data_IF_452835781028
#
_entry.id   IF_452835781028
#
_cell.length_a   1.000
_cell.length_b   1.000
_cell.length_c   1.000
_cell.angle_alpha   90.00
_cell.angle_beta   90.00
_cell.angle_gamma   90.00
#
_symmetry.space_group_name_H-M   'P 1'
#
loop_
_entity.id
_entity.type
_entity.pdbx_description
1 polymer ?
#
# COMPACT_ATOMS: atom_id res chain seq x y z
N UNK A 1 13.10 -2.57 -16.99
CA UNK A 1 14.43 -3.38 -16.35
C UNK A 1 13.95 -4.92 -15.85
N UNK A 2 14.75 -5.34 -15.65
CA UNK A 2 14.84 -7.40 -15.33
C UNK A 2 14.38 -7.00 -13.36
N UNK A 3 13.47 -7.65 -13.66
CA UNK A 3 13.28 -8.09 -11.91
C UNK A 3 13.98 -8.58 -11.20
N UNK A 4 15.09 -8.16 -9.91
CA UNK A 4 15.52 -8.75 -9.45
C UNK A 4 15.14 -9.87 -8.21
N UNK A 5 15.88 -10.95 -8.45
CA UNK A 5 15.50 -11.93 -6.62
C UNK A 5 16.86 -11.31 -5.82
N UNK A 6 16.66 -11.68 -4.79
CA UNK A 6 18.62 -11.13 -3.95
C UNK A 6 17.72 -11.50 -2.83
N UNK A 7 19.18 -12.19 -2.16
CA UNK A 7 19.50 -11.92 -0.46
C UNK A 7 19.48 -10.66 0.37
N UNK A 8 18.41 -10.11 0.91
CA UNK A 8 18.79 -8.86 1.56
C UNK A 8 18.44 -9.44 3.13
N UNK A 9 19.22 -8.14 3.96
CA UNK A 9 19.36 -8.46 5.52
C UNK A 9 18.41 -7.66 5.94
N UNK A 10 18.03 -8.27 7.23
CA UNK A 10 16.75 -7.62 8.12
C UNK A 10 17.33 -7.31 9.02
N UNK A 11 17.63 -5.89 8.95
CA UNK A 11 18.39 -4.91 9.75
C UNK A 11 17.64 -4.87 11.17
N UNK A 12 16.13 -4.57 11.09
CA UNK A 12 15.01 -4.53 12.61
C UNK A 12 13.63 -5.33 12.22
N UNK A 13 13.49 -5.61 13.15
CA UNK A 13 12.02 -6.38 13.35
C UNK A 13 11.29 -6.05 14.53
N UNK A 14 10.21 -5.83 14.57
CA UNK A 14 9.47 -4.99 16.03
C UNK A 14 7.79 -5.06 15.34
N UNK A 15 7.07 -5.60 16.55
CA UNK A 15 5.75 -5.97 16.90
C UNK A 15 5.08 -4.88 17.25
N UNK A 16 4.39 -4.07 16.20
CA UNK A 16 3.59 -2.88 16.57
C UNK A 16 2.71 -3.27 17.43
N UNK A 17 1.78 -4.23 16.82
CA UNK A 17 0.63 -4.64 17.75
C UNK A 17 0.69 -6.14 17.40
N UNK A 18 -0.39 -6.96 18.36
CA UNK A 18 -0.60 -8.40 17.73
C UNK A 18 -0.88 -8.40 16.83
N UNK A 19 -0.35 -8.99 15.99
CA UNK A 19 0.00 -9.67 14.47
C UNK A 19 0.43 -8.71 13.16
N UNK A 20 0.44 -7.38 13.94
CA UNK A 20 0.76 -6.61 13.08
C UNK A 20 2.61 -6.15 13.06
N UNK A 21 3.86 -6.40 12.18
CA UNK A 21 4.90 -6.71 12.32
C UNK A 21 5.60 -5.44 10.95
N UNK A 22 6.47 -4.65 12.05
CA UNK A 22 7.14 -3.61 11.19
C UNK A 22 9.03 -4.21 10.84
N UNK A 23 9.11 -4.01 9.39
CA UNK A 23 10.32 -4.89 9.89
C UNK A 23 11.20 -3.90 8.60
N UNK A 24 12.60 -3.24 8.90
CA UNK A 24 13.60 -3.05 8.01
C UNK A 24 14.20 -3.70 7.43
N UNK A 25 14.50 -3.73 6.16
CA UNK A 25 15.36 -4.52 5.22
C UNK A 25 16.34 -3.93 4.01
N UNK A 26 17.39 -4.41 4.54
CA UNK A 26 18.90 -3.63 3.84
C UNK A 26 18.75 -4.47 2.40
N UNK A 27 18.66 -3.64 1.18
CA UNK A 27 18.67 -4.11 0.10
C UNK A 27 18.61 -3.22 -0.89
N UNK A 28 19.43 -3.36 -2.29
CA UNK A 28 19.60 -2.49 -3.70
C UNK A 28 18.24 -2.55 -4.10
N UNK A 29 17.06 -2.88 -3.81
CA UNK A 29 15.48 -2.95 -4.02
C UNK A 29 15.17 -1.27 -3.86
N UNK A 30 16.22 -0.42 -2.95
CA UNK A 30 15.90 0.83 -2.48
C UNK A 30 15.61 1.86 -3.31
N UNK A 31 17.23 1.54 -3.99
CA UNK A 31 17.45 2.42 -5.18
C UNK A 31 16.71 3.20 -6.09
N UNK A 32 15.88 1.95 -6.19
CA UNK A 32 14.44 2.24 -7.81
C UNK A 32 13.04 2.59 -7.28
N UNK A 33 12.85 1.97 -5.45
CA UNK A 33 11.65 1.72 -4.85
C UNK A 33 10.51 3.31 -4.96
N UNK A 34 9.28 3.25 -5.03
CA UNK A 34 8.06 3.90 -5.49
C UNK A 34 7.27 3.95 -4.49
N UNK A 35 7.06 5.02 -4.14
CA UNK A 35 5.41 4.70 -3.28
C UNK A 35 4.21 4.52 -4.61
N UNK A 36 3.45 3.19 -3.31
CA UNK A 36 2.95 2.17 -3.88
C UNK A 36 2.96 1.15 -4.74
N UNK A 37 4.81 0.97 -4.72
CA UNK A 37 5.50 -0.28 -5.44
C UNK A 37 5.07 -1.60 -4.03
N UNK A 38 5.43 -2.54 -4.63
CA UNK A 38 5.77 -3.91 -3.12
C UNK A 38 6.69 -4.61 -3.68
N UNK A 39 7.10 -5.40 -2.61
CA UNK A 39 7.64 -6.38 -3.01
C UNK A 39 7.79 -7.74 -2.72
N UNK A 40 7.78 -8.88 -3.38
CA UNK A 40 7.60 -10.52 -3.23
C UNK A 40 8.75 -10.58 -1.95
N UNK A 41 7.85 -11.35 -0.99
CA UNK A 41 9.09 -11.72 0.09
C UNK A 41 8.75 -13.09 0.51
N UNK A 42 10.26 -13.86 0.23
CA UNK A 42 9.78 -15.95 -0.04
C UNK A 42 10.20 -16.10 1.31
N UNK A 43 9.28 -17.15 2.43
CA UNK A 43 9.79 -17.79 3.25
C UNK A 43 10.59 -19.11 3.07
N UNK A 44 11.78 -19.31 4.02
CA UNK A 44 12.48 -19.84 3.81
C UNK A 44 11.88 -21.80 4.01
N UNK A 45 10.94 -21.99 4.45
CA UNK A 45 10.01 -23.19 4.58
C UNK A 45 9.88 -23.73 3.42
N UNK A 46 10.39 -24.67 2.95
CA UNK A 46 10.28 -25.10 0.97
C UNK A 46 9.04 -25.89 1.21
N UNK A 47 7.84 -26.15 2.34
CA UNK A 47 6.53 -26.22 1.96
C UNK A 47 5.68 -24.99 1.66
N UNK A 48 6.23 -23.81 1.50
CA UNK A 48 5.58 -22.77 1.33
C UNK A 48 5.91 -22.11 0.01
N UNK A 49 5.67 -22.26 -0.61
CA UNK A 49 6.18 -22.71 -2.58
C UNK A 49 6.24 -20.81 -2.74
N UNK A 50 4.82 -19.96 -2.69
CA UNK A 50 4.38 -19.07 -2.81
C UNK A 50 5.39 -17.94 -2.55
N UNK A 51 5.97 -17.02 -2.59
CA UNK A 51 6.25 -15.45 -1.95
C UNK A 51 4.92 -14.98 -1.80
N UNK A 52 5.01 -13.77 -0.87
CA UNK A 52 4.24 -13.23 -0.24
C UNK A 52 4.39 -11.52 -0.68
N UNK A 53 3.35 -11.31 -1.69
CA UNK A 53 3.52 -9.43 -1.81
C UNK A 53 3.33 -8.75 -0.83
N UNK A 54 4.00 -7.80 -0.25
CA UNK A 54 4.25 -6.96 0.65
C UNK A 54 4.09 -5.56 0.57
N UNK A 55 3.54 -4.59 0.46
CA UNK A 55 3.86 -3.23 -0.23
C UNK A 55 5.11 -2.75 0.49
N UNK A 56 5.93 -1.57 -0.24
CA UNK A 56 6.31 -0.47 0.45
C UNK A 56 6.23 0.26 1.19
N UNK A 57 6.75 0.65 2.94
CA UNK A 57 5.76 1.09 3.62
C UNK A 57 6.42 2.56 3.65
N UNK A 58 8.24 2.31 3.47
CA UNK A 58 8.93 3.44 3.61
C UNK A 58 10.22 3.06 2.53
N UNK A 59 11.08 4.20 2.16
CA UNK A 59 12.40 4.06 1.67
C UNK A 59 13.32 4.96 2.56
N UNK A 60 14.73 4.06 2.89
CA UNK A 60 15.27 4.76 3.89
C UNK A 60 15.87 6.21 2.97
N UNK A 61 16.25 7.39 3.85
CA UNK A 61 16.79 8.86 2.60
C UNK A 61 17.74 7.96 1.64
N UNK A 62 18.91 7.71 2.57
CA UNK A 62 20.32 7.09 1.45
C UNK A 62 19.89 5.72 0.79
N UNK A 63 18.41 5.26 0.63
CA UNK A 63 18.00 4.46 -0.23
C UNK A 63 19.04 3.14 -0.23
N UNK A 64 19.22 2.88 0.87
CA UNK A 64 20.12 1.86 1.03
C UNK A 64 18.77 0.34 1.93
N UNK A 65 17.89 0.64 2.45
CA UNK A 65 16.59 -0.05 3.08
C UNK A 65 15.23 0.56 3.01
N UNK A 66 14.73 -1.03 2.68
CA UNK A 66 13.23 -0.63 2.30
C UNK A 66 12.65 -1.01 3.49
N UNK A 67 11.35 -0.26 4.18
CA UNK A 67 10.58 -0.54 5.30
C UNK A 67 9.15 -1.13 4.93
N UNK A 68 8.88 -2.59 5.24
CA UNK A 68 7.84 -3.56 5.35
C UNK A 68 6.98 -3.36 6.31
N UNK A 69 5.78 -3.22 6.22
CA UNK A 69 4.71 -3.70 7.62
C UNK A 69 4.00 -4.34 6.87
N UNK A 70 3.51 -5.49 7.76
CA UNK A 70 2.85 -6.53 7.10
C UNK A 70 1.91 -7.29 8.63
N UNK A 71 1.00 -7.71 8.22
CA UNK A 71 -0.02 -8.70 8.70
C UNK A 71 0.45 -10.43 8.95
N UNK A 72 0.03 -10.73 10.05
CA UNK A 72 0.40 -12.19 10.18
C UNK A 72 -0.90 -13.04 9.66
N UNK A 73 -1.38 -13.31 8.39
CA UNK A 73 -2.47 -14.10 7.90
C UNK A 73 -2.25 -15.31 7.23
N UNK A 74 -0.78 -15.88 7.45
CA UNK A 74 -1.13 -16.98 7.41
C UNK A 74 0.76 -17.61 7.31
N UNK A 75 0.91 -19.15 7.11
CA UNK A 75 2.57 -20.12 7.47
C UNK A 75 3.22 -18.72 7.26
N UNK A 76 3.00 -18.09 5.63
CA UNK A 76 4.19 -17.26 5.69
C UNK A 76 4.55 -15.84 6.05
N UNK A 77 3.69 -15.66 6.55
CA UNK A 77 3.95 -14.19 6.97
C UNK A 77 3.67 -14.79 8.70
N UNK A 78 4.01 -15.62 9.01
CA UNK A 78 3.90 -15.77 10.50
C UNK A 78 5.33 -16.60 10.81
N UNK A 79 6.44 -17.19 9.80
CA UNK A 79 7.34 -17.53 9.69
C UNK A 79 8.22 -16.16 9.60
N UNK A 80 7.99 -15.32 8.87
CA UNK A 80 8.25 -13.85 8.96
C UNK A 80 8.30 -13.23 10.40
N UNK A 81 7.76 -13.07 10.97
CA UNK A 81 7.60 -12.91 12.39
C UNK A 81 8.26 -13.49 13.28
N UNK A 82 8.50 -14.52 13.01
CA UNK A 82 10.20 -14.85 13.90
C UNK A 82 11.17 -14.49 13.37
N UNK A 83 11.81 -13.76 12.32
CA UNK A 83 13.04 -13.43 11.86
C UNK A 83 13.66 -12.09 12.92
N UNK A 84 15.09 -12.60 12.94
CA UNK A 84 15.87 -11.67 13.95
C UNK A 84 16.43 -11.03 12.95
N UNK A 85 17.38 -9.47 13.59
CA UNK A 85 18.14 -8.57 13.44
C UNK A 85 19.49 -9.92 12.65
N UNK A 86 19.40 -9.49 11.29
CA UNK A 86 21.24 -9.81 10.52
C UNK A 86 20.49 -10.98 9.87
N UNK A 87 19.79 -12.08 10.02
CA UNK A 87 19.36 -13.16 9.26
C UNK A 87 18.91 -12.43 7.99
N UNK A 88 19.36 -13.25 7.15
CA UNK A 88 19.09 -13.30 4.90
C UNK A 88 17.69 -14.03 5.06
N UNK A 89 17.26 -12.81 4.23
CA UNK A 89 15.54 -12.46 3.59
C UNK A 89 15.56 -13.02 1.77
N UNK A 90 15.17 -13.37 1.52
CA UNK A 90 14.75 -13.40 0.00
C UNK A 90 13.81 -12.46 -0.69
N UNK A 91 14.21 -11.69 -1.02
CA UNK A 91 12.94 -10.94 -1.57
C UNK A 91 13.94 -10.69 -3.50
N UNK A 92 12.39 -10.31 -3.93
CA UNK A 92 12.19 -9.73 -5.40
C UNK A 92 11.33 -8.82 -5.42
N UNK A 93 12.22 -7.65 -6.65
CA UNK A 93 11.20 -6.34 -6.67
C UNK A 93 12.16 -5.59 -7.35
N UNK A 94 11.75 -4.06 -7.47
CA UNK A 94 10.74 -3.81 -6.87
C UNK A 94 9.03 -3.61 -7.90
N UNK A 95 8.15 -4.16 -7.65
CA UNK A 95 7.33 -4.60 -8.16
C UNK A 95 6.08 -4.00 -8.44
N UNK A 96 5.53 -3.83 -9.96
CA UNK A 96 4.08 -3.11 -9.99
C UNK A 96 4.72 -1.84 -10.10
N UNK A 97 3.66 -0.86 -10.54
CA UNK A 97 3.23 0.70 -11.02
C UNK A 97 3.17 1.31 -9.14
N UNK A 98 3.85 2.42 -9.43
CA UNK A 98 3.43 3.00 -8.11
C UNK A 98 2.39 3.82 -8.55
N UNK A 99 2.30 5.21 -7.48
CA UNK A 99 1.76 5.88 -7.07
C UNK A 99 1.82 7.18 -8.05
N UNK A 100 0.88 7.82 -8.91
CA UNK A 100 1.34 8.81 -10.38
C UNK A 100 1.53 10.47 -9.39
N UNK A 101 2.73 10.44 -8.16
CA UNK A 101 2.93 11.67 -7.88
C UNK A 101 3.31 13.20 -8.58
N UNK A 102 3.74 12.76 -9.70
CA UNK A 102 3.65 13.59 -10.89
C UNK A 102 2.28 14.48 -11.33
N UNK A 103 1.60 13.76 -11.25
CA UNK A 103 0.11 14.40 -11.17
C UNK A 103 0.18 15.81 -10.51
N UNK A 104 0.48 15.76 -9.36
CA UNK A 104 0.47 16.82 -8.28
C UNK A 104 1.19 17.80 -8.15
N UNK A 105 1.61 18.61 -9.26
CA UNK A 105 2.32 19.73 -9.83
C UNK A 105 2.05 20.89 -8.47
N UNK A 106 1.22 21.11 -8.06
CA UNK A 106 1.20 22.52 -7.38
C UNK A 106 0.81 22.05 -5.83
N UNK A 107 1.67 22.86 -5.24
CA UNK A 107 2.01 22.94 -3.34
C UNK A 107 0.57 23.21 -2.94
N UNK A 108 -0.18 23.71 -3.13
CA UNK A 108 -1.72 23.87 -3.08
C UNK A 108 -2.61 23.20 -3.36
N UNK A 109 -2.16 22.17 -4.29
CA UNK A 109 -3.68 21.05 -4.27
C UNK A 109 -3.79 20.01 -2.91
N UNK A 110 -4.81 20.07 -2.83
CA UNK A 110 -5.44 19.58 -1.60
C UNK A 110 -5.66 18.07 -1.67
N UNK A 111 -4.90 16.69 -1.40
CA UNK A 111 -4.90 15.93 -1.37
C UNK A 111 -5.10 14.82 -0.28
N UNK A 112 -6.23 14.16 -0.48
CA UNK A 112 -6.79 12.97 0.37
C UNK A 112 -5.97 11.77 0.06
N UNK A 113 -4.92 11.00 1.38
CA UNK A 113 -4.23 10.13 1.50
C UNK A 113 -5.28 9.24 2.03
N UNK A 114 -5.81 8.24 1.55
CA UNK A 114 -6.72 7.20 2.55
C UNK A 114 -6.21 6.09 2.79
N UNK A 115 -5.87 5.67 3.88
CA UNK A 115 -5.40 4.87 4.20
C UNK A 115 -6.19 3.31 5.16
N UNK A 116 -6.34 1.82 5.24
CA UNK A 116 -7.39 1.54 5.76
C UNK A 116 -6.51 -0.29 6.11
N UNK A 117 -6.60 0.23 7.48
CA UNK A 117 -5.79 -1.42 8.05
C UNK A 117 -4.48 -1.56 7.66
N UNK A 118 -4.18 -2.91 7.39
CA UNK A 118 -2.90 -2.88 6.34
C UNK A 118 -2.74 -2.60 5.06
N UNK A 119 -3.18 -1.60 4.57
CA UNK A 119 -3.96 -0.66 3.70
C UNK A 119 -2.60 0.87 3.90
N UNK A 120 -2.49 1.40 5.24
CA UNK A 120 -1.99 2.36 5.96
C UNK A 120 -0.57 2.23 5.79
N UNK A 121 0.24 1.32 5.62
CA UNK A 121 2.06 1.49 5.35
C UNK A 121 2.21 1.78 4.53
N UNK A 122 1.87 1.65 2.97
CA UNK A 122 1.80 2.38 1.74
C UNK A 122 2.08 3.83 1.65
N UNK A 123 0.33 4.32 2.45
CA UNK A 123 0.88 5.74 2.68
C UNK A 123 1.79 6.24 3.27
N UNK A 124 2.19 5.82 3.67
CA UNK A 124 3.87 6.47 4.51
C UNK A 124 4.33 6.76 3.07
N UNK A 125 5.01 6.31 2.45
CA UNK A 125 6.07 6.31 1.48
C UNK A 125 5.45 7.59 0.48
N UNK A 126 3.98 7.75 0.36
CA UNK A 126 3.07 8.51 -0.40
C UNK A 126 3.51 9.81 0.17
N UNK A 127 3.05 9.85 1.25
CA UNK A 127 3.16 10.95 2.20
C UNK A 127 4.26 11.82 2.38
N UNK A 128 5.51 11.11 2.78
CA UNK A 128 6.98 11.14 2.50
C UNK A 128 7.34 12.07 0.47
N UNK A 129 6.70 11.65 -0.18
CA UNK A 129 7.20 11.71 -1.56
C UNK A 129 6.19 12.35 -2.25
N UNK A 130 5.31 13.43 -1.38
CA UNK A 130 4.38 14.62 -2.37
C UNK A 130 4.65 15.68 -1.07
N UNK A 131 4.84 16.83 -1.83
CA UNK A 131 5.06 18.11 -1.37
C UNK A 131 3.82 19.08 -1.68
N UNK A 132 2.66 19.02 -0.79
CA UNK A 132 1.13 19.25 -1.44
C UNK A 132 0.28 19.66 -0.08
N UNK A 133 -0.67 19.92 0.19
CA UNK A 133 -2.01 20.16 1.26
C UNK A 133 -1.86 18.72 1.26
N UNK A 134 -1.79 17.70 2.44
CA UNK A 134 -2.27 16.31 2.53
C UNK A 134 -3.13 16.14 3.68
N UNK A 135 -4.41 15.65 3.85
CA UNK A 135 -5.01 15.41 4.22
C UNK A 135 -5.20 13.58 4.43
N UNK A 136 -3.96 13.45 5.41
CA UNK A 136 -3.66 11.58 5.33
C UNK A 136 -5.35 11.31 6.50
N UNK A 137 -5.64 10.19 5.71
CA UNK A 137 -7.19 9.95 6.61
C UNK A 137 -7.15 8.78 6.65
N UNK A 138 -6.99 7.97 8.03
CA UNK A 138 -6.75 6.43 7.95
C UNK A 138 -7.69 6.13 9.13
N UNK A 139 -8.27 4.73 8.90
CA UNK A 139 -9.25 3.68 9.04
C UNK A 139 -8.29 2.74 9.89
N UNK A 140 -8.58 2.61 11.42
CA UNK A 140 -8.65 1.56 12.23
C UNK A 140 -9.95 0.94 12.89
N UNK A 141 -9.46 -0.28 13.14
CA UNK A 141 -10.73 -1.13 13.88
C UNK A 141 -10.89 -0.55 15.05
N UNK A 142 -10.09 0.02 16.25
CA UNK A 142 -9.80 0.05 17.18
C UNK A 142 -8.69 1.40 17.62
N UNK A 143 -8.22 1.72 18.74
CA UNK A 143 -7.67 2.75 19.17
C UNK A 143 -5.62 1.57 18.92
N UNK A 144 -6.13 0.57 18.54
CA UNK A 144 -4.31 0.36 18.08
C UNK A 144 -3.42 1.35 16.81
N UNK A 145 -3.17 2.39 16.91
CA UNK A 145 -3.20 3.46 15.84
C UNK A 145 -1.74 3.06 15.75
N UNK A 146 -1.19 1.90 14.56
CA UNK A 146 -0.19 2.22 14.33
C UNK A 146 0.18 2.86 13.12
N UNK A 147 1.77 3.60 13.11
CA UNK A 147 2.37 4.33 12.33
C UNK A 147 1.57 5.97 12.03
N UNK A 148 0.62 6.10 13.21
CA UNK A 148 -0.02 7.75 13.48
C UNK A 148 0.86 8.58 13.40
N UNK A 149 2.18 8.39 14.41
CA UNK A 149 3.03 9.28 14.78
C UNK A 149 4.37 9.49 13.65
N UNK A 150 4.75 8.51 12.58
CA UNK A 150 5.23 8.11 11.48
C UNK A 150 4.28 9.59 10.23
N UNK A 151 3.23 9.36 10.01
CA UNK A 151 1.99 9.81 8.97
C UNK A 151 2.04 11.42 9.69
N UNK A 152 1.94 11.34 11.10
CA UNK A 152 2.23 13.41 11.66
C UNK A 152 2.87 14.33 10.66
N UNK A 153 3.96 13.16 10.88
CA UNK A 153 5.69 14.18 10.35
C UNK A 153 5.48 14.56 8.78
N UNK A 154 4.46 13.84 8.17
CA UNK A 154 3.89 14.48 6.84
C UNK A 154 2.58 15.20 6.51
N UNK A 155 1.72 15.25 6.95
CA UNK A 155 0.43 15.42 7.39
C UNK A 155 -0.54 15.81 8.21
N UNK A 156 -1.39 16.90 7.87
CA UNK A 156 -2.59 16.49 9.06
C UNK A 156 -3.32 15.06 8.69
N UNK A 157 -3.02 14.20 10.10
CA UNK A 157 -3.97 12.73 10.21
C UNK A 157 -4.98 12.85 11.00
N UNK A 158 -5.88 12.48 10.34
CA UNK A 158 -7.68 12.38 10.79
C UNK A 158 -8.07 10.77 10.55
N UNK A 159 -8.32 10.40 11.51
CA UNK A 159 -8.63 8.92 12.14
C UNK A 159 -10.20 9.05 12.40
N UNK A 160 -10.65 7.58 11.74
CA UNK A 160 -11.89 7.14 12.19
C UNK A 160 -11.20 5.56 12.59
N UNK A 161 -11.97 5.00 13.41
CA UNK A 161 -12.36 3.87 14.51
C UNK A 161 -13.23 3.09 14.17
N UNK A 162 -13.49 2.34 13.83
CA UNK A 162 -14.98 1.36 14.08
C UNK A 162 -15.48 1.23 15.01
N UNK A 163 -14.99 1.25 16.19
CA UNK A 163 -15.60 0.78 17.33
C UNK A 163 -16.06 2.71 18.05
N UNK A 164 -15.18 3.07 17.41
CA UNK A 164 -15.21 5.24 18.00
C UNK A 164 -14.43 5.34 19.25
N UNK A 165 -13.41 4.27 19.20
CA UNK A 165 -12.38 4.44 20.52
C UNK A 165 -11.60 6.19 20.38
N UNK A 166 -10.86 6.14 19.06
CA UNK A 166 -10.55 7.10 18.36
C UNK A 166 -10.96 7.64 17.38
N UNK A 167 -10.68 9.72 17.27
CA UNK A 167 -11.11 9.94 16.20
C UNK A 167 -12.91 10.01 15.93
N UNK A 168 -13.26 10.12 14.26
CA UNK A 168 -14.66 9.51 13.98
C UNK A 168 -14.72 8.22 14.06
N UNK A 169 -15.68 7.79 14.67
CA UNK A 169 -16.42 6.53 14.62
C UNK A 169 -17.18 5.80 13.60
N UNK A 170 -16.84 4.32 13.12
CA UNK A 170 -16.88 3.96 11.72
C UNK A 170 -15.85 3.94 10.84
N UNK A 171 -15.71 4.68 10.02
CA UNK A 171 -14.83 4.66 8.76
C UNK A 171 -14.72 5.75 8.01
N UNK A 172 -13.43 5.85 6.75
CA UNK A 172 -13.07 7.17 6.45
C UNK A 172 -13.25 8.06 5.45
N UNK A 173 -14.95 7.15 5.09
CA UNK A 173 -16.07 8.28 5.00
C UNK A 173 -16.71 8.87 5.99
N UNK A 174 -17.14 8.37 6.49
CA UNK A 174 -17.43 9.11 8.18
C UNK A 174 -16.67 10.32 8.54
N UNK A 175 -15.36 10.15 8.29
CA UNK A 175 -14.67 11.44 9.05
C UNK A 175 -14.80 12.31 8.04
N UNK A 176 -15.17 11.70 6.50
CA UNK A 176 -14.67 13.21 5.85
C UNK A 176 -16.34 13.69 5.81
N UNK A 177 -17.13 13.23 5.71
CA UNK A 177 -18.82 13.63 5.77
C UNK A 177 -18.27 14.84 7.14
N UNK A 178 -18.15 13.74 8.13
CA UNK A 178 -17.59 14.55 9.70
C UNK A 178 -17.69 16.04 9.50
N UNK A 179 -16.19 15.88 9.31
CA UNK A 179 -15.34 17.20 9.23
C UNK A 179 -15.58 18.09 7.66
N UNK A 180 -16.63 17.35 7.15
CA UNK A 180 -16.70 18.48 5.87
C UNK A 180 -15.69 18.46 5.01
N UNK A 181 -15.11 17.83 4.81
CA UNK A 181 -13.42 18.17 3.99
C UNK A 181 -13.45 17.53 2.30
N UNK A 182 -12.85 18.12 1.66
CA UNK A 182 -12.62 18.64 0.01
C UNK A 182 -11.41 18.38 -0.02
N UNK A 183 -10.96 17.73 -1.56
CA UNK A 183 -10.08 17.15 -1.80
C UNK A 183 -9.99 17.70 -3.56
N UNK A 184 -9.34 17.97 -4.08
CA UNK A 184 -8.38 17.79 -5.24
C UNK A 184 -8.04 16.45 -6.14
N UNK A 185 -7.45 15.83 -5.58
CA UNK A 185 -7.49 14.26 -5.63
C UNK A 185 -7.24 13.60 -4.58
N UNK A 186 -7.84 11.63 -5.00
CA UNK A 186 -7.62 11.55 -3.88
C UNK A 186 -6.30 9.75 -4.18
N UNK A 187 -5.59 9.45 -3.29
CA UNK A 187 -5.05 8.24 -3.18
C UNK A 187 -5.40 7.30 -2.24
N UNK A 188 -5.54 5.93 -2.64
CA UNK A 188 -6.03 5.35 -0.97
C UNK A 188 -5.44 3.75 -1.41
N UNK A 189 -5.56 2.96 -0.35
CA UNK A 189 -5.29 1.80 -0.30
C UNK A 189 -5.95 1.25 1.13
N UNK A 190 -6.68 0.13 0.86
CA UNK A 190 -7.22 -0.61 1.72
C UNK A 190 -7.90 -2.10 1.50
N UNK A 191 -8.90 -2.12 2.75
CA UNK A 191 -9.85 -3.31 1.97
C UNK A 191 -11.32 -2.63 0.77
N UNK A 192 -11.48 -3.99 0.29
CA UNK A 192 -12.16 -3.05 -0.93
C UNK A 192 -13.73 -2.78 -0.64
N UNK A 193 -14.32 -2.85 0.16
CA UNK A 193 -15.41 -1.93 0.72
C UNK A 193 -14.86 -0.55 0.62
N UNK A 194 -14.10 -0.31 1.54
CA UNK A 194 -13.06 0.81 1.54
C UNK A 194 -12.84 1.54 -0.07
N UNK A 195 -12.27 0.79 -0.42
CA UNK A 195 -12.00 1.19 -2.27
C UNK A 195 -13.09 1.60 -2.82
N UNK A 196 -14.26 0.55 -2.78
CA UNK A 196 -15.87 1.00 -3.93
C UNK A 196 -16.51 2.04 -2.84
N UNK A 197 -16.14 2.42 -1.95
CA UNK A 197 -16.87 4.02 -1.48
C UNK A 197 -16.32 5.10 -1.76
N UNK A 198 -14.74 4.81 -1.76
CA UNK A 198 -14.09 6.15 -2.36
C UNK A 198 -14.40 6.37 -4.30
N UNK A 199 -14.10 5.35 -4.36
CA UNK A 199 -14.48 5.59 -5.86
C UNK A 199 -16.00 5.74 -6.32
N UNK A 200 -16.65 5.52 -5.65
CA UNK A 200 -18.11 6.05 -5.82
C UNK A 200 -18.25 7.74 -5.04
N UNK A 201 -17.46 7.97 -4.18
CA UNK A 201 -17.37 9.76 -3.65
C UNK A 201 -16.81 10.19 -5.02
N UNK A 202 -15.16 9.24 -5.24
CA UNK A 202 -14.60 10.54 -6.40
C UNK A 202 -15.67 10.53 -7.24
N UNK A 203 -16.50 9.70 -8.00
CA UNK A 203 -17.10 9.53 -9.16
C UNK A 203 -18.31 10.93 -9.02
N UNK A 204 -19.13 10.86 -7.88
CA UNK A 204 -20.10 11.73 -7.68
C UNK A 204 -19.59 13.31 -7.22
N UNK A 205 -18.27 13.71 -7.02
CA UNK A 205 -18.02 14.76 -6.62
C UNK A 205 -17.08 14.95 -7.72
N UNK A 206 -16.89 14.39 -8.97
CA UNK A 206 -15.78 14.73 -10.46
C UNK A 206 -14.56 14.83 -9.29
N UNK A 207 -14.09 14.00 -8.58
CA UNK A 207 -12.34 13.74 -7.80
C UNK A 207 -11.83 12.93 -8.34
N UNK A 208 -10.22 12.98 -9.31
CA UNK A 208 -9.89 12.17 -9.75
C UNK A 208 -8.88 11.41 -8.69
N UNK A 209 -9.19 9.97 -9.01
CA UNK A 209 -9.12 9.12 -7.68
C UNK A 209 -8.00 7.71 -8.18
N UNK A 210 -6.77 7.64 -7.45
CA UNK A 210 -6.08 6.55 -7.57
C UNK A 210 -6.12 5.41 -6.29
N UNK A 211 -6.74 4.34 -7.04
CA UNK A 211 -6.71 3.05 -5.74
C UNK A 211 -5.79 2.26 -6.06
N UNK A 212 -4.94 1.55 -4.81
CA UNK A 212 -4.56 0.48 -4.59
C UNK A 212 -4.56 -0.58 -4.55
N UNK A 213 -5.12 -2.02 -5.28
CA UNK A 213 -5.75 -3.04 -5.55
C UNK A 213 -4.79 -4.15 -4.92
N UNK A 214 -5.70 -5.22 -4.14
CA UNK A 214 -4.67 -6.27 -3.83
C UNK A 214 -5.55 -7.63 -4.50
N UNK A 215 -4.58 -8.45 -4.53
CA UNK A 215 -4.89 -10.10 -5.26
C UNK A 215 -3.93 -10.97 -4.55
N UNK A 216 -4.55 -12.00 -4.66
CA UNK A 216 -3.58 -13.22 -4.48
C UNK A 216 -2.34 -13.60 -5.66
N UNK A 217 -0.96 -13.57 -5.31
CA UNK A 217 -0.28 -13.56 -6.10
C UNK A 217 1.05 -14.71 -6.19
N UNK A 218 1.06 -15.35 -7.17
CA UNK A 218 2.25 -16.50 -7.40
C UNK A 218 3.09 -15.89 -8.19
N UNK A 219 3.14 -15.26 -8.90
CA UNK A 219 4.60 -15.22 -9.95
C UNK A 219 5.02 -13.73 -9.38
N UNK A 220 4.44 -12.66 -9.70
CA UNK A 220 4.89 -11.11 -9.19
C UNK A 220 5.47 -10.58 -10.62
N UNK A 221 5.28 -11.62 -12.13
CA UNK A 221 6.11 -10.61 -13.12
C UNK A 221 5.19 -10.35 -14.26
N UNK A 222 3.82 -10.55 -13.49
CA UNK A 222 2.77 -11.18 -15.68
C UNK A 222 2.59 -12.12 -15.74
N UNK A 223 3.48 -12.86 -15.19
CA UNK A 223 3.26 -14.60 -16.39
C UNK A 223 2.29 -15.38 -15.85
N UNK A 224 2.12 -15.62 -15.27
CA UNK A 224 0.81 -16.44 -14.24
C UNK A 224 -0.70 -16.11 -14.15
N UNK A 225 -1.05 -14.80 -14.44
CA UNK A 225 -1.80 -14.48 -14.74
C UNK A 225 -3.12 -14.64 -13.77
N UNK A 226 -2.50 -14.94 -12.17
CA UNK A 226 -3.36 -14.95 -10.83
C UNK A 226 -3.83 -14.37 -10.57
N UNK A 227 -2.90 -13.40 -10.59
CA UNK A 227 -3.82 -11.54 -10.16
C UNK A 227 -4.29 -10.39 -10.69
N UNK A 228 -5.21 -10.99 -11.54
CA UNK A 228 -5.75 -10.60 -12.50
C UNK A 228 -7.01 -9.66 -12.04
N UNK A 229 -7.63 -8.09 -12.05
CA UNK A 229 -8.66 -7.35 -11.59
C UNK A 229 -9.20 -7.16 -13.21
N UNK A 230 -10.67 -6.66 -13.26
CA UNK A 230 -11.75 -6.29 -14.60
C UNK A 230 -11.43 -5.16 -14.38
N UNK A 231 -11.49 -4.19 -16.10
CA UNK A 231 -11.03 -3.32 -16.54
C UNK A 231 -12.43 -2.98 -17.19
N UNK A 232 -12.30 -1.96 -17.49
CA UNK A 232 -13.48 -1.07 -18.62
C UNK A 232 -12.79 -1.18 -19.52
N UNK A 233 -11.68 -0.99 -19.83
CA UNK A 233 -11.40 -0.97 -21.31
C UNK A 233 -10.44 -2.44 -21.62
N UNK A 234 -10.26 -2.88 -22.82
CA UNK A 234 -9.61 -4.13 -23.43
C UNK A 234 -8.24 -3.98 -23.03
N UNK A 235 -7.56 -4.96 -22.58
CA UNK A 235 -5.91 -4.80 -22.37
C UNK A 235 -5.86 -5.33 -23.82
N UNK A 236 -4.63 -4.53 -24.40
CA UNK A 236 -3.59 -4.58 -25.46
C UNK A 236 -3.44 -5.81 -26.06
N UNK A 237 -2.69 -6.87 -24.77
CA UNK A 237 -1.72 -7.98 -24.80
C UNK A 237 -3.14 -8.97 -25.13
N UNK A 238 -3.49 -9.02 -23.82
CA UNK A 238 -4.66 -10.39 -23.96
C UNK A 238 -6.16 -10.26 -24.71
N UNK A 239 -6.46 -9.35 -25.24
CA UNK A 239 -7.51 -8.86 -25.64
C UNK A 239 -8.83 -8.86 -24.65
N UNK A 240 -8.85 -8.66 -23.36
CA UNK A 240 -10.10 -9.15 -22.78
C UNK A 240 -10.15 -7.67 -22.05
N UNK A 241 -10.81 -7.70 -20.83
CA UNK A 241 -11.55 -6.74 -19.63
C UNK A 241 -11.00 -6.98 -18.72
N UNK A 242 -9.48 -6.94 -18.52
CA UNK A 242 -8.62 -7.31 -17.27
C UNK A 242 -7.23 -6.61 -16.99
N UNK A 243 -6.69 -6.78 -16.06
CA UNK A 243 -5.39 -6.20 -16.09
C UNK A 243 -4.87 -6.63 -14.76
N UNK A 244 -3.74 -6.88 -14.94
CA UNK A 244 -2.35 -7.81 -14.28
C UNK A 244 -1.88 -6.99 -12.56
N UNK A 245 -2.84 -7.13 -11.63
CA UNK A 245 -2.11 -5.99 -10.20
C UNK A 245 -0.78 -6.28 -10.21
N UNK A 246 -0.21 -7.35 -10.40
CA UNK A 246 1.22 -7.55 -10.47
C UNK A 246 2.45 -6.32 -11.08
N UNK A 247 1.97 -6.06 -12.69
CA UNK A 247 2.74 -5.73 -13.19
C UNK A 247 1.72 -4.34 -14.30
N UNK A 248 0.87 -3.80 -14.39
CA UNK A 248 -0.53 -3.35 -14.52
C UNK A 248 -0.71 -2.26 -13.68
N UNK A 249 -1.18 -3.25 -12.51
CA UNK A 249 -1.17 -2.42 -11.14
C UNK A 249 0.12 -2.50 -9.90
N UNK A 250 -0.02 -2.52 -8.74
CA UNK A 250 -1.29 -2.27 -7.98
C UNK A 250 -2.12 -1.06 -7.91
N UNK A 251 -1.66 -0.36 -8.93
CA UNK A 251 -2.23 1.00 -8.83
C UNK A 251 -2.97 1.74 -9.97
N UNK A 252 -4.45 1.73 -9.80
CA UNK A 252 -5.09 2.36 -10.84
C UNK A 252 -5.68 3.76 -10.96
N UNK A 253 -5.86 4.40 -11.58
CA UNK A 253 -7.48 5.09 -11.81
C UNK A 253 -8.21 4.45 -11.66
N UNK A 254 -9.49 4.82 -10.59
CA UNK A 254 -10.21 4.41 -9.93
C UNK A 254 -11.36 4.04 -10.91
N UNK A 255 -11.94 4.71 -11.58
CA UNK A 255 -12.71 4.76 -13.14
C UNK A 255 -12.64 3.61 -13.84
N UNK A 256 -10.91 3.28 -14.26
CA UNK A 256 -10.62 2.20 -14.72
C UNK A 256 -11.01 0.83 -14.42
N UNK A 257 -11.41 0.62 -13.05
CA UNK A 257 -11.42 -0.64 -12.46
C UNK A 257 -12.65 -1.13 -11.66
N UNK A 258 -13.06 -2.17 -12.49
CA UNK A 258 -14.57 -2.15 -12.03
C UNK A 258 -14.41 -3.30 -10.47
N UNK A 259 -14.52 -2.73 -9.39
CA UNK A 259 -14.75 -3.24 -8.10
C UNK A 259 -15.89 -3.24 -7.42
#
# INVERSE_FOLDING_TARGET
MAKKKEMAKVLSQQCLQTGIYDMWIGTSLADEAKAGQFICVYPKNASTLLPRPISICEVLEDRQALRIVYRVAGQGTAEFSTYQEGESIAVMGTLGNGFPVEKVTDEKTTVFLMGGGIGIPPILQLAKSLNCDKKIIVGYRDASLFLKEDLEKYGEVIIATEDGSVGTKGNVMDAIREKGLKADMIYACGPMPMLRAIKQYAEKEDIPAYISLEERMACGVGACLGCVCKTKDVDAHSHVHNARICTDGPVFEAKEVEI
#
